data_IF_255481909680
#
_entry.id   IF_255481909680
#
_cell.length_a   1.000
_cell.length_b   1.000
_cell.length_c   1.000
_cell.angle_alpha   90.00
_cell.angle_beta   90.00
_cell.angle_gamma   90.00
#
_symmetry.space_group_name_H-M   'P 1'
#
loop_
_entity.id
_entity.type
_entity.pdbx_description
1 polymer ?
#
# COMPACT_ATOMS: atom_id res chain seq x y z
N UNK A 1 8.87 -8.38 29.66
CA UNK A 1 9.11 -8.87 28.98
C UNK A 1 9.35 -8.80 29.16
N UNK A 2 9.08 -8.80 29.28
CA UNK A 2 8.91 -9.02 28.82
C UNK A 2 8.86 -8.19 28.49
N UNK A 3 8.78 -7.33 28.42
CA UNK A 3 8.46 -8.26 27.99
C UNK A 3 9.01 -7.98 28.33
N UNK A 4 9.04 -7.06 27.99
CA UNK A 4 8.80 -7.06 27.92
C UNK A 4 8.99 -6.73 27.57
N UNK A 5 9.21 -6.14 27.69
CA UNK A 5 9.22 -5.94 27.21
C UNK A 5 9.45 -5.95 27.21
N UNK A 6 9.75 -4.86 27.48
CA UNK A 6 9.57 -5.28 27.25
C UNK A 6 9.62 -4.84 26.70
N UNK A 7 9.86 -4.11 26.94
CA UNK A 7 9.40 -4.24 26.27
C UNK A 7 9.57 -4.28 25.50
N UNK A 8 9.74 -3.51 25.94
CA UNK A 8 9.68 -3.55 24.94
C UNK A 8 9.88 -2.97 24.35
N UNK A 9 9.83 -3.38 24.12
CA UNK A 9 10.32 -3.06 22.92
C UNK A 9 10.26 -2.94 22.49
N UNK A 10 10.50 -2.75 22.04
CA UNK A 10 10.33 -3.07 20.87
C UNK A 10 10.64 -3.57 20.25
N UNK A 11 10.25 -3.33 20.15
CA UNK A 11 10.40 -3.65 19.23
C UNK A 11 10.32 -3.65 18.32
N UNK A 12 10.56 -3.82 18.37
CA UNK A 12 10.05 -3.92 17.65
C UNK A 12 9.85 -4.51 16.29
N UNK A 13 9.84 -4.21 16.33
CA UNK A 13 9.39 -4.54 15.55
C UNK A 13 9.75 -4.49 14.63
N UNK A 14 9.13 -4.96 15.00
CA UNK A 14 8.90 -4.86 14.70
C UNK A 14 8.67 -5.35 14.03
N UNK A 15 8.60 -5.62 13.85
CA UNK A 15 7.72 -6.31 13.72
C UNK A 15 7.41 -6.94 13.06
N UNK A 16 6.98 -6.65 13.67
CA UNK A 16 6.66 -7.37 13.51
C UNK A 16 5.96 -7.92 13.50
N UNK A 17 5.40 -7.89 13.47
CA UNK A 17 5.07 -8.19 14.24
C UNK A 17 4.36 -7.60 14.74
N UNK A 18 4.35 -7.90 14.18
CA UNK A 18 3.60 -7.40 14.55
C UNK A 18 3.02 -7.40 14.92
N UNK A 19 3.18 -6.89 14.60
CA UNK A 19 2.92 -5.92 15.21
C UNK A 19 1.77 -5.62 15.28
N UNK A 20 1.23 -6.22 15.05
CA UNK A 20 0.42 -5.65 16.55
C UNK A 20 -0.67 -4.78 16.45
N UNK A 21 -0.32 -3.47 15.53
CA UNK A 21 0.11 -2.04 15.65
C UNK A 21 -1.27 -2.59 14.52
N UNK A 22 -2.14 -0.66 14.33
CA UNK A 22 -2.97 -0.71 13.51
C UNK A 22 -2.35 -0.98 12.02
N UNK A 23 -3.13 -1.32 11.27
CA UNK A 23 -2.37 -1.75 9.98
C UNK A 23 -2.47 0.01 9.12
N UNK A 24 -1.27 0.04 8.17
CA UNK A 24 -1.66 1.08 7.65
C UNK A 24 -1.94 0.86 6.25
N UNK A 25 -2.87 2.00 5.50
CA UNK A 25 -2.88 1.88 4.00
C UNK A 25 -2.19 2.90 3.13
N UNK A 26 -2.32 2.22 1.70
CA UNK A 26 -1.89 2.89 0.50
C UNK A 26 -2.98 3.10 -0.08
N UNK A 27 -2.75 4.62 -0.48
CA UNK A 27 -3.88 5.44 -1.16
C UNK A 27 -3.51 5.57 -2.52
N UNK A 28 -4.43 5.64 -3.71
CA UNK A 28 -3.93 5.47 -4.75
C UNK A 28 -4.78 6.74 -5.52
N UNK A 29 -4.08 7.73 -5.84
CA UNK A 29 -5.11 8.93 -6.41
C UNK A 29 -4.74 9.10 -7.67
N UNK A 30 -5.93 9.20 -8.45
CA UNK A 30 -5.85 8.89 -9.98
C UNK A 30 -5.27 9.94 -10.59
N UNK A 31 -5.27 10.18 -11.54
CA UNK A 31 -4.44 11.72 -12.21
C UNK A 31 -4.83 11.10 -14.17
N UNK A 32 -4.52 12.61 -14.87
CA UNK A 32 -4.92 12.11 -16.11
C UNK A 32 -3.67 12.04 -17.20
N UNK A 33 -2.86 11.27 -16.38
CA UNK A 33 -1.38 11.30 -17.48
C UNK A 33 -1.51 9.73 -17.63
N UNK A 34 -1.44 9.05 -16.66
CA UNK A 34 -1.31 7.76 -16.99
C UNK A 34 -2.53 6.84 -17.39
N UNK A 35 -2.30 6.23 -18.37
CA UNK A 35 -3.11 5.31 -19.01
C UNK A 35 -3.94 4.26 -18.13
N UNK A 36 -5.00 3.33 -18.08
CA UNK A 36 -6.03 2.80 -17.32
C UNK A 36 -5.07 1.67 -17.17
N UNK A 37 -3.92 0.91 -18.73
CA UNK A 37 -3.66 -0.07 -18.63
C UNK A 37 -1.91 0.00 -17.59
N UNK A 38 -1.54 1.16 -17.68
CA UNK A 38 -0.39 1.60 -17.13
C UNK A 38 -0.45 1.02 -15.64
N UNK A 39 -1.97 1.89 -15.14
CA UNK A 39 -2.26 1.83 -13.58
C UNK A 39 -2.53 0.40 -13.27
N UNK A 40 -3.26 -0.39 -14.08
CA UNK A 40 -3.37 -1.68 -13.88
C UNK A 40 -2.18 -2.52 -13.77
N UNK A 41 -1.30 -2.80 -14.73
CA UNK A 41 0.22 -2.96 -14.84
C UNK A 41 0.84 -2.85 -13.32
N UNK A 42 1.26 -1.20 -13.14
CA UNK A 42 2.15 -1.07 -12.01
C UNK A 42 1.05 -1.44 -10.67
N UNK A 43 -0.16 -1.45 -10.45
CA UNK A 43 -1.00 -2.32 -9.55
C UNK A 43 -0.59 -4.02 -9.07
N UNK A 44 -0.40 -4.42 -10.47
CA UNK A 44 -0.23 -5.67 -10.73
C UNK A 44 1.50 -6.42 -10.08
N UNK A 45 2.46 -5.20 -10.19
CA UNK A 45 3.66 -5.35 -9.79
C UNK A 45 3.47 -5.21 -8.42
N UNK A 46 2.69 -3.97 -7.65
CA UNK A 46 2.90 -3.33 -6.50
C UNK A 46 2.83 -4.37 -5.36
N UNK A 47 1.65 -4.77 -5.77
CA UNK A 47 1.28 -5.74 -4.36
C UNK A 47 0.98 -7.11 -5.37
N UNK A 48 1.58 -7.38 -6.12
CA UNK A 48 1.28 -8.89 -6.51
C UNK A 48 0.07 -9.33 -6.53
N UNK A 49 -1.14 -8.81 -7.24
CA UNK A 49 -2.67 -9.49 -7.12
C UNK A 49 -2.80 -9.47 -8.48
N UNK A 50 -4.23 -10.56 -9.18
CA UNK A 50 -4.59 -10.93 -10.27
C UNK A 50 -4.85 -9.33 -10.92
N UNK A 51 -4.80 -9.88 -12.47
CA UNK A 51 -5.42 -8.49 -13.16
C UNK A 51 -6.94 -8.17 -12.80
N UNK A 52 -7.78 -8.81 -12.27
CA UNK A 52 -9.30 -8.74 -12.81
C UNK A 52 -9.28 -7.62 -10.73
N UNK A 53 -8.14 -7.96 -9.79
CA UNK A 53 -8.30 -7.55 -8.67
C UNK A 53 -7.54 -5.77 -9.37
N UNK A 54 -6.27 -5.89 -9.96
CA UNK A 54 -5.59 -4.38 -10.53
C UNK A 54 -6.75 -3.64 -11.14
N UNK A 55 -7.68 -4.36 -12.05
CA UNK A 55 -8.27 -3.51 -13.56
C UNK A 55 -9.70 -2.98 -11.86
N UNK A 56 -9.90 -3.65 -10.76
CA UNK A 56 -11.36 -3.64 -10.21
C UNK A 56 -10.39 -2.10 -9.72
N UNK A 57 -9.53 -2.44 -8.78
CA UNK A 57 -8.47 -1.02 -7.82
C UNK A 57 -8.42 0.21 -8.95
N UNK A 58 -8.21 -0.05 -10.06
CA UNK A 58 -7.86 1.10 -11.04
C UNK A 58 -8.91 2.09 -11.47
N UNK A 59 -10.21 1.06 -11.33
CA UNK A 59 -11.27 1.81 -12.25
C UNK A 59 -12.19 2.52 -11.21
N UNK A 60 -11.96 1.61 -9.46
CA UNK A 60 -12.27 2.72 -8.22
C UNK A 60 -11.25 4.19 -7.91
N UNK A 61 -10.08 4.21 -8.66
CA UNK A 61 -9.55 5.13 -8.26
C UNK A 61 -9.45 6.14 -9.45
N UNK A 62 -10.02 5.80 -10.21
CA UNK A 62 -10.87 6.59 -11.79
C UNK A 62 -12.14 7.05 -11.08
N UNK A 63 -12.95 6.12 -10.86
CA UNK A 63 -14.47 6.59 -10.71
C UNK A 63 -14.36 7.71 -9.66
N UNK A 64 -13.99 7.13 -8.23
CA UNK A 64 -14.10 7.63 -6.98
C UNK A 64 -12.45 8.59 -6.73
N UNK A 65 -11.89 9.59 -7.63
CA UNK A 65 -10.36 10.30 -7.39
C UNK A 65 -9.39 9.30 -6.91
N UNK A 66 -9.66 8.12 -5.95
CA UNK A 66 -8.92 7.99 -5.22
C UNK A 66 -9.25 6.71 -4.79
N UNK A 67 -8.48 5.48 -4.10
CA UNK A 67 -8.78 4.16 -3.30
C UNK A 67 -7.65 3.74 -2.89
N UNK A 68 -8.26 2.71 -1.95
CA UNK A 68 -7.51 2.31 -1.05
C UNK A 68 -6.61 1.32 -1.65
N UNK A 69 -5.72 0.50 -2.37
CA UNK A 69 -5.15 -0.55 -2.69
C UNK A 69 -4.25 -1.31 -2.11
N UNK A 70 -4.16 -0.93 -0.68
CA UNK A 70 -2.92 -1.94 -0.16
C UNK A 70 -3.29 -1.58 1.40
N UNK A 71 -3.18 -2.49 1.72
CA UNK A 71 -3.79 -2.76 3.55
C UNK A 71 -2.71 -3.33 4.58
N UNK A 72 -1.48 -2.87 5.08
CA UNK A 72 -0.69 -3.63 5.80
C UNK A 72 0.05 -3.16 6.45
N UNK A 73 1.24 -3.73 7.38
CA UNK A 73 2.56 -3.20 7.83
C UNK A 73 2.78 -1.56 7.39
N UNK A 74 3.77 -0.99 7.68
CA UNK A 74 3.87 0.39 7.27
C UNK A 74 5.26 -0.20 6.36
N UNK A 75 6.13 -1.07 6.49
CA UNK A 75 7.30 -1.35 5.60
C UNK A 75 6.62 -1.78 4.24
N UNK A 76 5.59 -2.68 4.24
CA UNK A 76 4.94 -3.04 3.23
C UNK A 76 4.44 -2.02 2.34
N UNK A 77 3.93 -1.54 3.25
CA UNK A 77 3.09 0.28 2.66
C UNK A 77 3.73 0.58 1.64
N UNK A 78 5.52 1.17 2.81
CA UNK A 78 6.32 1.90 2.24
C UNK A 78 7.08 1.66 0.60
N UNK A 79 7.00 0.19 0.36
CA UNK A 79 7.55 -0.92 -0.64
C UNK A 79 6.36 -0.96 -1.59
N UNK A 80 5.52 -0.73 -1.90
CA UNK A 80 4.14 -0.61 -2.31
C UNK A 80 4.15 0.77 -2.89
N UNK A 81 3.93 1.59 -2.20
CA UNK A 81 3.86 3.03 -2.67
C UNK A 81 5.22 3.35 -3.32
N UNK A 82 6.06 2.98 -3.10
CA UNK A 82 7.62 2.84 -3.75
C UNK A 82 7.19 2.48 -5.10
N UNK A 83 7.17 1.02 -5.13
CA UNK A 83 6.64 0.87 -6.68
C UNK A 83 5.97 1.44 -7.27
N UNK A 84 4.47 1.74 -7.25
CA UNK A 84 3.74 3.18 -7.75
C UNK A 84 3.75 4.41 -7.58
N UNK A 85 4.92 4.57 -7.44
CA UNK A 85 6.04 6.00 -7.72
C UNK A 85 6.61 6.06 -8.66
N UNK A 86 6.98 4.50 -8.94
CA UNK A 86 8.52 4.39 -9.66
C UNK A 86 7.60 5.00 -11.19
N UNK A 87 6.69 4.86 -11.71
CA UNK A 87 5.94 5.22 -12.47
C UNK A 87 4.96 6.90 -12.80
N UNK A 88 5.63 7.45 -11.58
CA UNK A 88 5.09 8.74 -11.01
C UNK A 88 3.58 9.12 -10.92
N UNK A 89 3.13 7.59 -10.25
CA UNK A 89 1.84 8.07 -9.53
C UNK A 89 2.05 8.43 -8.10
N UNK A 90 0.62 9.02 -7.86
CA UNK A 90 0.66 9.68 -6.56
C UNK A 90 -0.09 8.75 -5.78
N UNK A 91 0.56 8.95 -4.74
CA UNK A 91 0.20 7.70 -3.13
C UNK A 91 0.42 8.73 -2.29
N UNK A 92 -0.47 8.13 -1.59
CA UNK A 92 -0.29 8.59 0.35
C UNK A 92 -0.57 7.40 0.98
N UNK A 93 0.24 7.47 2.41
CA UNK A 93 -0.16 6.25 3.39
C UNK A 93 -0.33 6.94 5.00
N UNK A 94 -1.50 6.27 5.11
CA UNK A 94 -2.46 6.52 6.13
C UNK A 94 -2.37 5.88 7.06
N UNK A 95 -2.57 6.03 8.29
CA UNK A 95 -3.17 4.78 9.65
C UNK A 95 -4.50 5.07 9.97
#
# INVERSE_FOLDING_TARGET
>A
MQTEKPEGIIEPDITNESTTGIPYKVILFNDDVHSFDEVINQLMIAINCSFEHARALAFETHVKGKSVVFTGDLAKCLKVSSVLEEIALHTQIIS
#
